data_IF_101995394740
#
_entry.id   IF_101995394740
#
_cell.length_a   1.000
_cell.length_b   1.000
_cell.length_c   1.000
_cell.angle_alpha   90.00
_cell.angle_beta   90.00
_cell.angle_gamma   90.00
#
_symmetry.space_group_name_H-M   'P 1'
#
loop_
_entity.id
_entity.type
_entity.pdbx_description
1 polymer ?
#
# COMPACT_ATOMS: atom_id res chain seq x y z
N UNK A 1 71.69 29.47 42.78
CA UNK A 1 71.30 28.40 41.48
C UNK A 1 69.93 28.10 41.47
N UNK A 2 68.76 29.03 40.81
CA UNK A 2 67.63 28.19 40.93
C UNK A 2 67.52 27.45 39.41
N UNK A 3 66.93 26.62 39.28
CA UNK A 3 66.37 25.75 38.38
C UNK A 3 65.07 25.94 37.29
N UNK A 4 64.62 26.34 37.15
CA UNK A 4 63.23 26.87 36.16
C UNK A 4 62.97 25.43 35.45
N UNK A 5 61.71 24.99 36.11
CA UNK A 5 61.15 23.58 35.13
C UNK A 5 59.93 23.97 34.21
N UNK A 6 60.48 23.96 33.34
CA UNK A 6 59.63 24.40 32.38
C UNK A 6 58.25 22.90 32.22
N UNK A 7 57.23 22.99 32.47
CA UNK A 7 56.32 22.17 32.20
C UNK A 7 55.75 22.54 30.59
N UNK A 8 56.13 21.29 29.88
CA UNK A 8 55.29 21.20 28.28
C UNK A 8 53.62 21.04 29.26
N UNK A 9 52.89 22.01 28.55
CA UNK A 9 51.34 21.37 28.20
C UNK A 9 51.37 21.05 27.06
N UNK A 10 50.97 20.01 26.53
CA UNK A 10 50.24 19.14 25.41
C UNK A 10 49.41 18.91 25.77
N UNK A 11 48.11 19.78 24.84
CA UNK A 11 46.82 20.34 24.05
C UNK A 11 46.66 19.15 23.18
N UNK A 12 45.85 18.27 23.74
CA UNK A 12 45.75 17.09 22.76
C UNK A 12 43.98 17.33 21.91
N UNK A 13 44.47 18.13 21.08
CA UNK A 13 43.26 18.08 20.16
C UNK A 13 42.51 16.74 19.72
N UNK A 14 41.82 16.49 20.07
CA UNK A 14 40.74 15.40 19.96
C UNK A 14 39.75 16.20 19.07
N UNK A 15 39.86 16.20 16.95
CA UNK A 15 39.31 16.44 16.29
C UNK A 15 38.05 14.97 15.76
N UNK A 16 37.28 15.15 16.55
CA UNK A 16 35.74 14.26 16.51
C UNK A 16 35.52 14.76 15.17
N UNK A 17 35.64 13.53 14.12
CA UNK A 17 34.99 13.43 13.01
C UNK A 17 33.30 12.87 12.97
N UNK A 18 32.74 13.56 13.27
CA UNK A 18 31.36 13.71 13.12
C UNK A 18 31.05 13.08 11.50
N UNK A 19 31.08 11.46 11.21
CA UNK A 19 30.88 10.99 10.18
C UNK A 19 29.16 11.25 10.20
N UNK A 20 28.86 11.81 9.51
CA UNK A 20 27.62 12.05 9.23
C UNK A 20 27.41 11.36 7.85
N UNK A 21 26.89 10.26 8.54
CA UNK A 21 26.36 8.87 7.75
C UNK A 21 25.08 9.83 7.00
N UNK A 22 25.83 9.85 5.52
CA UNK A 22 24.41 9.84 4.06
C UNK A 22 24.21 8.78 4.07
N UNK A 23 23.23 8.19 4.92
CA UNK A 23 22.23 7.53 4.20
C UNK A 23 21.75 7.85 3.15
N UNK A 24 22.00 7.27 1.76
CA UNK A 24 21.73 6.99 0.09
C UNK A 24 20.51 6.86 0.32
N UNK A 25 19.20 7.61 0.67
CA UNK A 25 17.78 7.40 -0.26
C UNK A 25 17.61 7.27 -1.31
N UNK A 26 17.50 5.60 -1.71
CA UNK A 26 17.35 5.29 -2.70
C UNK A 26 16.00 5.81 -3.09
N UNK A 27 15.73 6.77 -4.10
CA UNK A 27 14.58 6.98 -4.87
C UNK A 27 13.76 5.82 -5.23
N UNK A 28 12.64 5.02 -5.19
CA UNK A 28 11.71 4.19 -4.95
C UNK A 28 10.99 4.91 -6.52
N UNK A 29 10.38 3.75 -7.62
CA UNK A 29 9.70 4.05 -8.26
C UNK A 29 8.30 3.64 -7.93
N UNK A 30 6.58 4.21 -7.51
CA UNK A 30 5.71 3.59 -7.54
C UNK A 30 5.03 3.78 -9.21
N UNK A 31 4.76 2.79 -9.93
CA UNK A 31 3.48 2.71 -11.13
C UNK A 31 2.47 3.33 -10.98
N UNK A 32 1.39 4.11 -11.49
CA UNK A 32 0.20 4.57 -11.55
C UNK A 32 -0.28 4.02 -12.91
N UNK A 33 -2.00 3.28 -12.33
CA UNK A 33 -2.46 2.83 -13.47
C UNK A 33 -2.97 3.91 -14.50
N UNK A 34 -3.06 4.94 -14.34
CA UNK A 34 -3.37 5.76 -15.08
C UNK A 34 -5.23 5.81 -15.49
N UNK A 35 -5.60 5.68 -13.87
CA UNK A 35 -7.06 5.32 -13.71
C UNK A 35 -7.08 5.89 -12.06
N UNK A 36 -8.33 6.38 -12.12
CA UNK A 36 -8.94 6.82 -10.37
C UNK A 36 -10.25 6.51 -10.30
N UNK A 37 -10.76 7.09 -9.09
CA UNK A 37 -12.80 7.46 -8.85
C UNK A 37 -12.68 8.59 -9.31
N UNK A 38 -13.75 9.27 -9.48
CA UNK A 38 -14.36 10.50 -10.17
C UNK A 38 -15.06 10.54 -8.26
N UNK A 39 -16.19 9.87 -7.65
CA UNK A 39 -16.73 9.71 -6.57
C UNK A 39 -16.11 9.82 -5.83
N UNK A 40 -16.93 10.75 -4.47
CA UNK A 40 -16.16 11.23 -2.78
C UNK A 40 -16.33 10.11 -2.07
N UNK A 41 -16.93 9.06 -2.44
CA UNK A 41 -17.49 7.82 -1.54
C UNK A 41 -17.59 6.59 -2.54
N UNK A 42 -16.83 5.48 -2.12
CA UNK A 42 -16.65 4.65 -3.37
C UNK A 42 -17.07 3.09 -1.95
N UNK A 43 -18.28 2.18 -2.87
CA UNK A 43 -19.08 1.29 -2.04
C UNK A 43 -18.50 -0.08 -2.20
N UNK A 44 -17.45 -0.50 -0.93
CA UNK A 44 -16.90 -1.69 -1.24
C UNK A 44 -17.76 -3.09 -0.43
N UNK A 45 -18.26 -4.43 -1.60
CA UNK A 45 -18.78 -5.10 -0.64
C UNK A 45 -17.65 -6.48 -0.83
N UNK A 46 -17.97 -7.46 0.52
CA UNK A 46 -16.93 -8.24 0.76
C UNK A 46 -18.04 -9.58 0.49
N UNK A 47 -18.01 -10.55 -0.34
CA UNK A 47 -18.22 -11.88 -0.91
C UNK A 47 -17.38 -12.87 -0.62
N UNK A 48 -17.74 -13.82 0.74
CA UNK A 48 -16.73 -14.53 1.25
C UNK A 48 -17.74 -15.76 0.29
N UNK A 49 -16.88 -17.24 0.17
CA UNK A 49 -17.41 -18.15 -0.39
C UNK A 49 -17.54 -18.99 1.02
N UNK A 50 -18.30 -20.31 1.23
CA UNK A 50 -18.34 -20.83 2.02
C UNK A 50 -17.25 -21.76 2.82
N UNK A 51 -16.90 -21.53 3.83
CA UNK A 51 -15.80 -22.05 4.67
C UNK A 51 -14.79 -20.65 4.58
N UNK A 52 -14.71 -19.63 3.94
CA UNK A 52 -14.17 -18.49 4.43
C UNK A 52 -14.31 -17.99 6.13
N UNK A 53 -13.60 -18.05 6.97
CA UNK A 53 -13.59 -17.66 8.31
C UNK A 53 -14.27 -16.01 8.64
N UNK A 54 -15.01 -16.10 10.01
CA UNK A 54 -15.39 -14.80 10.41
C UNK A 54 -14.41 -14.15 10.36
N UNK A 55 -13.18 -14.10 11.02
CA UNK A 55 -11.17 -13.78 11.41
C UNK A 55 -11.42 -12.92 9.97
N UNK A 56 -11.40 -13.74 8.86
CA UNK A 56 -10.71 -13.36 7.63
C UNK A 56 -11.37 -12.24 7.21
N UNK A 57 -13.00 -12.37 7.01
CA UNK A 57 -13.63 -11.12 6.30
C UNK A 57 -13.83 -10.29 7.53
N UNK A 58 -13.25 -9.91 9.07
CA UNK A 58 -13.20 -8.65 9.79
C UNK A 58 -11.51 -8.21 9.18
N UNK A 59 -10.57 -9.26 8.86
CA UNK A 59 -9.24 -8.90 8.52
C UNK A 59 -9.46 -7.49 7.44
N UNK A 60 -10.33 -8.56 6.36
CA UNK A 60 -10.47 -7.05 5.20
C UNK A 60 -11.61 -5.91 5.63
N UNK A 61 -12.08 -5.91 6.40
CA UNK A 61 -13.14 -4.72 7.08
C UNK A 61 -12.11 -3.85 7.63
N UNK A 62 -11.35 -4.02 8.27
CA UNK A 62 -9.97 -3.52 9.07
C UNK A 62 -9.16 -2.85 8.19
N UNK A 63 -9.14 -3.92 6.79
CA UNK A 63 -8.39 -3.01 5.98
C UNK A 63 -8.80 -1.75 5.06
N UNK A 64 -10.24 -1.55 5.07
CA UNK A 64 -10.64 -0.97 4.39
C UNK A 64 -10.84 0.82 5.37
N UNK A 65 -10.87 0.17 6.71
CA UNK A 65 -10.94 1.96 7.59
C UNK A 65 -9.02 2.20 7.88
N UNK A 66 -8.31 1.48 7.60
CA UNK A 66 -6.55 1.80 7.40
C UNK A 66 -6.87 2.23 6.25
N UNK A 67 -7.29 1.98 5.05
CA UNK A 67 -7.34 2.90 3.46
C UNK A 67 -7.47 4.58 3.73
N UNK A 68 -8.72 4.55 4.70
CA UNK A 68 -9.41 5.41 4.86
C UNK A 68 -9.02 7.10 5.89
N UNK A 69 -8.34 5.71 6.80
CA UNK A 69 -7.37 6.87 7.46
C UNK A 69 -6.53 7.78 6.82
N UNK A 70 -5.92 6.94 5.68
CA UNK A 70 -5.07 7.46 4.95
C UNK A 70 -5.80 8.34 3.80
N UNK A 71 -6.77 8.00 3.21
CA UNK A 71 -7.67 8.61 2.32
C UNK A 71 -7.92 9.88 2.76
N UNK A 72 -8.43 9.96 3.97
CA UNK A 72 -9.07 11.21 4.45
C UNK A 72 -8.16 12.76 4.87
N UNK A 73 -7.11 12.13 4.51
CA UNK A 73 -6.21 13.43 4.08
C UNK A 73 -5.82 14.10 3.16
N UNK A 74 -6.20 13.26 2.21
CA UNK A 74 -5.70 13.68 0.52
C UNK A 74 -7.03 13.94 -0.12
N UNK A 75 -6.56 15.31 -0.75
CA UNK A 75 -7.37 16.64 -1.42
C UNK A 75 -8.62 15.85 -2.39
N UNK A 76 -9.09 15.46 -2.82
CA UNK A 76 -10.59 14.78 -4.06
C UNK A 76 -10.26 13.28 -4.14
N UNK A 77 -9.75 12.64 -3.09
CA UNK A 77 -9.68 10.71 -2.70
C UNK A 77 -10.92 10.46 -2.28
N UNK A 78 -11.15 9.53 -2.23
CA UNK A 78 -12.36 8.77 -2.18
C UNK A 78 -12.70 8.46 -0.81
N UNK A 79 -13.43 8.04 -0.09
CA UNK A 79 -13.71 7.42 1.30
C UNK A 79 -14.36 6.15 0.95
N UNK A 80 -13.80 5.09 1.55
CA UNK A 80 -14.26 3.66 1.17
C UNK A 80 -15.60 3.10 2.43
N UNK A 81 -16.43 2.34 1.75
CA UNK A 81 -18.11 2.62 2.50
C UNK A 81 -18.37 0.86 2.46
N UNK A 82 -18.44 0.31 3.42
CA UNK A 82 -18.90 -0.82 2.96
C UNK A 82 -20.63 -1.56 2.69
N UNK A 83 -20.96 -1.55 1.88
CA UNK A 83 -22.25 -2.43 1.30
C UNK A 83 -22.31 -3.58 1.62
N UNK A 84 -23.81 -3.97 2.01
CA UNK A 84 -23.72 -5.29 2.42
C UNK A 84 -24.50 -6.01 0.89
N UNK A 85 -24.62 -5.46 -0.15
CA UNK A 85 -25.40 -5.70 -1.77
C UNK A 85 -23.77 -5.87 -2.72
N UNK A 86 -23.31 -6.61 -2.97
CA UNK A 86 -22.11 -7.11 -4.07
C UNK A 86 -22.81 -6.75 -5.54
N UNK A 87 -24.55 -6.55 -5.56
CA UNK A 87 -24.72 -6.27 -6.68
C UNK A 87 -24.69 -4.22 -6.85
N UNK A 88 -24.76 -4.17 -5.62
CA UNK A 88 -24.62 -1.99 -5.60
C UNK A 88 -23.20 -1.98 -5.59
N UNK A 89 -22.11 -2.52 -4.88
CA UNK A 89 -21.06 -1.96 -4.51
C UNK A 89 -20.51 -1.47 -6.20
N UNK A 90 -19.03 -0.62 -5.61
CA UNK A 90 -18.13 -0.23 -6.72
C UNK A 90 -17.57 -1.37 -6.45
N UNK A 91 -16.94 -1.50 -5.66
CA UNK A 91 -15.90 -2.43 -5.64
C UNK A 91 -16.29 -3.73 -4.64
N UNK A 92 -16.38 -5.16 -5.52
CA UNK A 92 -16.53 -6.65 -4.69
C UNK A 92 -15.81 -7.14 -4.75
N UNK A 93 -14.65 -7.29 -3.32
CA UNK A 93 -13.75 -8.47 -3.07
C UNK A 93 -14.22 -9.50 -2.69
N UNK A 94 -14.16 -10.69 -3.66
CA UNK A 94 -14.61 -12.13 -3.40
C UNK A 94 -13.34 -12.80 -2.59
N UNK A 95 -13.67 -13.24 -1.47
CA UNK A 95 -12.77 -14.45 -1.09
C UNK A 95 -13.13 -15.28 -1.40
N UNK A 96 -12.07 -16.17 -1.48
CA UNK A 96 -11.71 -18.14 -1.68
C UNK A 96 -11.31 -17.95 -0.33
N UNK A 97 -11.56 -19.73 0.08
CA UNK A 97 -10.93 -20.73 0.65
C UNK A 97 -9.76 -21.33 0.29
N UNK A 98 -9.42 -21.49 -1.08
CA UNK A 98 -8.42 -21.87 -1.46
C UNK A 98 -7.79 -21.10 -2.53
N UNK A 99 -6.70 -21.17 -3.17
CA UNK A 99 -5.46 -20.83 -4.13
C UNK A 99 -5.17 -21.47 -4.18
N UNK A 100 -4.12 -21.21 -5.66
CA UNK A 100 -2.72 -21.31 -6.47
C UNK A 100 -1.76 -21.35 -6.12
N UNK A 101 -1.07 -20.32 -6.62
CA UNK A 101 0.45 -19.41 -6.56
C UNK A 101 -0.35 -17.85 -6.19
N UNK A 102 -1.16 -17.90 -6.37
CA UNK A 102 -1.56 -16.21 -6.79
C UNK A 102 -2.51 -15.74 -5.33
N UNK A 103 -2.01 -14.49 -4.54
CA UNK A 103 -2.29 -14.30 -3.20
C UNK A 103 -3.74 -13.56 -3.94
N UNK A 104 -3.68 -12.31 -4.42
CA UNK A 104 -4.96 -11.56 -4.97
C UNK A 104 -4.89 -11.51 -6.53
N UNK A 105 -6.04 -11.03 -6.35
CA UNK A 105 -5.71 -9.72 -7.90
C UNK A 105 -7.13 -8.69 -8.05
N UNK A 106 -6.77 -7.80 -8.87
CA UNK A 106 -7.14 -6.57 -8.92
C UNK A 106 -8.03 -6.41 -10.30
N UNK A 107 -9.44 -6.54 -10.59
CA UNK A 107 -9.62 -6.38 -12.29
C UNK A 107 -10.58 -4.81 -12.27
N UNK A 108 -10.49 -3.48 -12.75
CA UNK A 108 -11.18 -3.08 -13.09
C UNK A 108 -12.35 -3.46 -14.07
N UNK A 109 -13.12 -3.37 -13.74
CA UNK A 109 -14.39 -3.52 -15.12
C UNK A 109 -14.52 -2.70 -15.80
N UNK A 110 -15.21 -1.62 -15.25
CA UNK A 110 -15.82 -0.55 -16.06
C UNK A 110 -14.64 0.74 -15.80
N UNK A 111 -14.61 1.30 -16.76
CA UNK A 111 -13.61 2.85 -16.68
C UNK A 111 -14.14 3.66 -17.76
N UNK A 112 -14.58 4.43 -17.64
CA UNK A 112 -15.02 5.76 -18.82
C UNK A 112 -13.80 6.88 -19.26
N UNK A 113 -13.31 6.04 -20.52
CA UNK A 113 -12.09 6.54 -21.26
C UNK A 113 -11.95 7.84 -21.63
N UNK A 114 -13.09 8.72 -21.31
CA UNK A 114 -12.36 10.10 -21.46
C UNK A 114 -12.85 10.81 -20.17
N UNK A 115 -12.20 10.25 -18.93
CA UNK A 115 -11.94 10.84 -17.77
C UNK A 115 -11.43 9.88 -17.12
N UNK A 116 -10.71 8.78 -17.66
CA UNK A 116 -10.20 7.33 -16.48
C UNK A 116 -10.74 7.02 -15.65
N UNK A 117 -11.84 7.57 -15.11
CA UNK A 117 -13.25 7.36 -13.72
C UNK A 117 -12.64 5.85 -13.84
N UNK A 118 -12.36 5.29 -13.01
CA UNK A 118 -13.15 3.89 -12.70
C UNK A 118 -14.51 3.67 -11.93
N UNK A 119 -14.96 3.02 -12.49
CA UNK A 119 -16.90 2.56 -12.30
C UNK A 119 -16.93 1.70 -11.65
N UNK A 120 -16.78 0.28 -11.97
CA UNK A 120 -16.17 -0.58 -11.16
C UNK A 120 -15.24 -1.46 -10.83
N UNK A 121 -14.77 -2.20 -10.01
CA UNK A 121 -13.99 -2.78 -10.00
C UNK A 121 -14.19 -4.51 -9.15
N UNK A 122 -13.68 -5.65 -9.27
CA UNK A 122 -13.40 -6.53 -9.18
C UNK A 122 -12.23 -6.98 -8.48
N UNK A 123 -12.13 -7.68 -7.11
CA UNK A 123 -11.06 -8.00 -6.15
C UNK A 123 -11.29 -9.59 -6.03
N UNK A 124 -10.52 -10.49 -6.36
CA UNK A 124 -10.21 -11.62 -5.43
C UNK A 124 -9.18 -12.15 -5.24
N UNK A 125 -9.41 -12.37 -3.45
CA UNK A 125 -8.59 -12.87 -2.68
C UNK A 125 -8.30 -14.79 -2.32
N UNK A 126 -7.53 -15.12 -2.31
CA UNK A 126 -7.24 -16.10 -1.98
C UNK A 126 -6.81 -16.20 -0.52
N UNK A 127 -7.45 -17.27 0.23
CA UNK A 127 -7.08 -18.11 1.70
C UNK A 127 -6.45 -18.71 1.97
N UNK A 128 -5.61 -19.59 0.54
CA UNK A 128 -4.34 -20.21 0.61
C UNK A 128 -3.40 -19.93 -0.31
N UNK A 129 -2.48 -19.87 -0.33
CA UNK A 129 -1.34 -20.14 -1.73
C UNK A 129 -0.24 -21.39 -1.28
N UNK A 130 -0.30 -21.96 -2.18
CA UNK A 130 0.42 -23.63 -2.41
C UNK A 130 -0.15 -24.41 -1.02
N UNK A 131 -1.40 -24.10 -0.89
CA UNK A 131 -1.93 -25.06 -0.04
C UNK A 131 -1.78 -24.91 1.43
N UNK A 132 -1.09 -23.81 2.00
CA UNK A 132 -0.98 -22.96 3.03
C UNK A 132 -2.08 -22.24 3.63
N UNK A 133 -2.44 -22.00 4.40
CA UNK A 133 -3.71 -20.80 4.39
C UNK A 133 -2.82 -19.69 4.98
N UNK A 134 -2.99 -18.70 4.49
CA UNK A 134 -2.41 -17.07 4.91
C UNK A 134 -2.88 -16.78 6.70
N UNK A 135 -1.96 -15.79 7.01
CA UNK A 135 -2.35 -15.97 8.75
C UNK A 135 -2.96 -14.32 8.64
N UNK A 136 -3.30 -14.17 9.91
CA UNK A 136 -4.67 -12.74 9.83
C UNK A 136 -3.86 -11.76 9.08
N UNK A 137 -2.28 -11.73 9.57
CA UNK A 137 -1.73 -10.46 9.32
C UNK A 137 -1.57 -10.90 7.34
N UNK A 138 -1.32 -11.76 7.00
CA UNK A 138 -0.97 -12.41 5.46
C UNK A 138 -2.58 -11.67 4.59
N UNK A 139 -3.25 -12.31 5.06
CA UNK A 139 -4.80 -11.68 4.76
C UNK A 139 -4.62 -10.17 4.74
N UNK A 140 -4.74 -9.54 5.39
CA UNK A 140 -4.55 -7.94 5.79
C UNK A 140 -3.52 -7.47 4.33
N UNK A 141 -2.77 -8.22 4.60
CA UNK A 141 -1.16 -7.78 3.80
C UNK A 141 -1.93 -7.69 2.06
N UNK A 142 -2.58 -8.59 1.96
CA UNK A 142 -3.12 -8.84 0.40
C UNK A 142 -4.19 -8.23 0.00
N UNK A 143 -4.82 -8.19 1.38
CA UNK A 143 -6.48 -7.37 0.90
C UNK A 143 -5.65 -6.20 1.15
N UNK A 144 -4.81 -4.94 1.83
CA UNK A 144 -4.47 -3.91 1.36
C UNK A 144 -3.69 -3.69 0.22
N UNK A 145 -2.95 -4.09 -0.29
CA UNK A 145 -2.20 -4.42 -1.93
C UNK A 145 -3.03 -4.45 -2.95
N UNK A 146 -4.00 -5.20 -3.21
CA UNK A 146 -5.35 -5.35 -4.17
C UNK A 146 -6.34 -4.06 -4.10
N UNK A 147 -6.63 -3.81 -2.91
CA UNK A 147 -7.69 -2.07 -2.47
C UNK A 147 -6.28 -1.22 -3.18
N UNK A 148 -4.96 -1.11 -3.05
CA UNK A 148 -4.33 -0.13 -3.66
C UNK A 148 -4.27 -0.31 -5.01
N UNK A 149 -4.07 -1.35 -5.65
CA UNK A 149 -4.81 -1.51 -7.24
C UNK A 149 -6.00 -0.84 -7.66
N UNK A 150 -7.30 -0.95 -6.81
CA UNK A 150 -8.28 -0.22 -6.76
C UNK A 150 -8.60 0.76 -6.69
N UNK A 151 -7.44 1.73 -5.97
CA UNK A 151 -7.55 2.67 -6.00
C UNK A 151 -6.91 3.57 -7.10
N UNK A 152 -6.03 3.17 -8.22
CA UNK A 152 -5.20 2.86 -9.20
C UNK A 152 -3.92 3.07 -9.05
N UNK A 153 -3.17 2.65 -8.12
CA UNK A 153 -2.01 2.18 -7.91
C UNK A 153 -1.28 1.00 -8.43
N UNK A 154 -0.21 1.19 -9.18
CA UNK A 154 0.50 0.16 -9.99
C UNK A 154 1.45 -0.61 -9.03
N UNK A 155 2.72 -1.31 -9.33
CA UNK A 155 3.56 -2.18 -8.34
C UNK A 155 4.67 -0.55 -8.33
N UNK A 156 5.58 -1.14 -6.83
CA UNK A 156 6.64 -0.38 -6.56
C UNK A 156 7.49 -1.61 -7.22
N UNK A 157 9.01 -0.32 -7.18
CA UNK A 157 10.12 -0.98 -7.19
C UNK A 157 10.99 -1.45 -6.03
N UNK A 158 10.21 -0.76 -5.06
CA UNK A 158 11.23 -1.28 -3.48
C UNK A 158 10.28 -1.96 -2.19
N UNK A 159 10.63 -3.15 -2.22
CA UNK A 159 10.06 -4.07 -1.54
C UNK A 159 9.77 -3.54 0.26
N UNK A 160 9.82 -2.44 0.63
CA UNK A 160 9.16 -2.20 1.53
C UNK A 160 7.99 -1.15 1.32
N UNK A 161 7.82 -1.21 0.23
CA UNK A 161 6.63 -0.68 0.02
C UNK A 161 5.30 -1.77 -0.41
N UNK A 162 4.19 -1.04 0.06
CA UNK A 162 2.93 -1.79 0.58
C UNK A 162 2.38 -2.57 -1.30
N UNK A 163 2.99 -1.43 -1.94
CA UNK A 163 2.25 -1.96 -3.77
C UNK A 163 3.88 -2.64 -4.28
N UNK A 164 4.73 -3.31 -3.19
CA UNK A 164 5.76 -4.38 -4.28
C UNK A 164 5.17 -5.39 -4.52
N UNK A 165 5.46 -6.40 -5.75
CA UNK A 165 4.82 -6.75 -6.85
C UNK A 165 4.55 -7.78 -6.39
N UNK A 166 5.69 -8.56 -5.15
CA UNK A 166 5.93 -9.66 -4.49
C UNK A 166 5.89 -9.58 -2.97
N UNK A 167 5.63 -10.99 -2.43
CA UNK A 167 5.53 -10.83 -0.80
C UNK A 167 5.85 -12.31 -0.85
N UNK A 168 6.77 -12.18 0.41
CA UNK A 168 7.15 -13.24 1.08
C UNK A 168 6.89 -13.85 2.01
N UNK A 169 7.40 -15.00 2.36
CA UNK A 169 6.85 -15.66 3.26
C UNK A 169 6.28 -15.27 4.57
N UNK A 170 7.23 -13.94 5.12
CA UNK A 170 7.05 -13.66 6.14
C UNK A 170 5.14 -12.93 6.13
N UNK A 171 5.80 -11.63 4.84
CA UNK A 171 4.20 -11.38 4.86
C UNK A 171 3.30 -12.21 4.80
N UNK A 172 3.09 -13.11 3.94
CA UNK A 172 1.61 -14.07 4.04
C UNK A 172 1.51 -14.97 5.28
N UNK A 173 2.44 -15.46 5.26
CA UNK A 173 2.55 -16.70 6.61
C UNK A 173 2.32 -16.29 8.23
N UNK A 174 3.42 -14.91 8.49
CA UNK A 174 3.49 -14.08 9.93
C UNK A 174 2.99 -13.56 10.50
N UNK A 175 3.12 -12.78 11.28
CA UNK A 175 2.24 -11.78 12.13
C UNK A 175 2.53 -10.19 12.02
N UNK A 176 3.32 -9.82 10.80
CA UNK A 176 3.29 -8.65 10.83
C UNK A 176 2.55 -7.83 9.53
N UNK A 177 2.01 -6.84 10.05
CA UNK A 177 1.42 -6.03 8.91
C UNK A 177 2.34 -5.00 8.12
N UNK A 178 2.01 -5.42 7.14
CA UNK A 178 2.90 -4.28 6.05
C UNK A 178 1.79 -3.09 5.87
N UNK A 179 2.37 -1.83 6.50
CA UNK A 179 2.44 -0.81 5.95
C UNK A 179 1.97 0.11 4.80
N UNK A 180 0.99 0.99 4.78
CA UNK A 180 0.64 1.63 3.53
C UNK A 180 2.17 2.90 4.06
N UNK A 181 2.67 2.22 2.64
CA UNK A 181 4.05 3.66 2.85
C UNK A 181 3.88 4.75 2.30
N UNK A 182 4.93 5.61 2.67
CA UNK A 182 4.69 7.18 2.07
C UNK A 182 4.38 7.68 0.54
N UNK A 183 5.30 6.40 -0.03
CA UNK A 183 5.50 5.90 -1.95
C UNK A 183 3.41 6.20 -1.93
N UNK A 184 2.75 4.54 -1.46
CA UNK A 184 2.02 4.73 -1.57
C UNK A 184 1.27 5.80 -1.64
N UNK A 185 1.36 6.88 -0.83
CA UNK A 185 0.21 7.87 -0.23
C UNK A 185 0.80 8.71 -1.46
N UNK A 186 2.29 9.43 -1.40
CA UNK A 186 2.39 10.45 -2.79
C UNK A 186 1.91 9.61 -4.11
N UNK A 187 1.86 8.35 -4.11
CA UNK A 187 1.14 7.71 -5.44
C UNK A 187 -0.18 8.40 -5.63
N UNK A 188 -1.26 8.14 -4.56
CA UNK A 188 -2.54 8.69 -4.40
C UNK A 188 -2.99 10.10 -4.68
N UNK A 189 -1.70 10.60 -3.91
CA UNK A 189 -1.86 12.40 -4.23
C UNK A 189 -1.57 12.76 -5.65
N UNK A 190 -0.57 11.51 -6.65
CA UNK A 190 -0.84 12.24 -7.50
C UNK A 190 -2.07 11.58 -8.45
N UNK A 191 -2.40 10.90 -8.57
CA UNK A 191 -3.78 10.57 -8.91
C UNK A 191 -4.97 11.55 -8.65
N UNK A 192 -5.33 11.68 -7.51
CA UNK A 192 -6.49 12.42 -6.56
C UNK A 192 -5.81 13.81 -6.32
N UNK A 193 -6.63 14.80 -6.78
CA UNK A 193 -8.18 14.79 -7.41
C UNK A 193 -7.65 14.43 -8.82
N UNK A 194 -8.67 13.70 -9.33
CA UNK A 194 -8.65 13.07 -10.74
C UNK A 194 -8.33 14.06 -11.58
N UNK A 195 -7.98 13.78 -12.53
CA UNK A 195 -7.31 15.08 -12.97
C UNK A 195 -8.54 15.04 -14.55
N UNK A 196 -8.21 16.29 -15.42
CA UNK A 196 -9.06 16.33 -16.74
C UNK A 196 -8.46 15.39 -17.48
N UNK A 197 -8.99 14.93 -18.54
CA UNK A 197 -8.54 14.45 -19.79
C UNK A 197 -7.44 13.51 -19.39
N UNK A 198 -8.02 12.62 -18.07
CA UNK A 198 -6.60 11.44 -18.09
C UNK A 198 -5.01 11.51 -17.74
N UNK A 199 -5.00 13.44 -17.35
CA UNK A 199 -3.30 13.51 -16.95
C UNK A 199 -2.75 13.17 -16.05
N UNK A 200 -2.94 11.62 -15.75
CA UNK A 200 -2.47 11.14 -14.61
C UNK A 200 -1.26 10.69 -14.98
N UNK A 201 -0.23 10.75 -14.22
CA UNK A 201 1.25 10.43 -14.65
C UNK A 201 1.27 9.24 -14.12
N UNK A 202 2.33 8.63 -15.50
CA UNK A 202 2.66 6.80 -15.80
C UNK A 202 3.09 6.63 -13.98
N UNK A 203 3.80 7.05 -13.46
CA UNK A 203 4.47 6.47 -12.50
C UNK A 203 4.93 7.89 -11.25
N UNK A 204 5.30 7.57 -10.27
CA UNK A 204 5.42 8.32 -8.91
C UNK A 204 7.01 7.90 -8.57
N UNK A 205 8.26 8.91 -8.76
CA UNK A 205 9.19 8.59 -7.93
C UNK A 205 8.93 9.42 -6.96
N UNK A 206 9.19 8.33 -5.39
CA UNK A 206 9.26 8.80 -3.97
C UNK A 206 10.53 8.70 -3.17
N UNK A 207 10.38 9.40 -2.18
CA UNK A 207 11.91 9.99 -1.97
C UNK A 207 11.98 9.42 0.08
#
# INVERSE_FOLDING_TARGET
>A
MKRVTKVFIIVFCTVIVLSLGMQTVYASTLDLLGIGWSKTTVTVAINPAKGVTPQAVADVESVISNWNDNLSVIDGAPLLSLENSSKKADIVIHMKVGGGSVLGYTLPKTINPFSCAIQTVRIQLSGKVLGKNLSSAGTRNVARHELGHALGLGHSDNSSDLMYATADSSDIFGNTDTPISTCDIDGLEAIYPLPQYCAIPDSKTCQ
#
